data_IF_776927284986
#
_entry.id   IF_776927284986
#
_cell.length_a   1.000
_cell.length_b   1.000
_cell.length_c   1.000
_cell.angle_alpha   90.00
_cell.angle_beta   90.00
_cell.angle_gamma   90.00
#
_symmetry.space_group_name_H-M   'P 1'
#
loop_
_entity.id
_entity.type
_entity.pdbx_description
1 polymer ?
#
# COMPACT_ATOMS: atom_id res chain seq x y z
N UNK A 1 -4.44 3.83 7.77
CA UNK A 1 -4.23 2.49 8.19
C UNK A 1 -4.69 1.78 7.47
N UNK A 2 -4.56 0.32 7.36
CA UNK A 2 -3.66 -0.22 8.24
C UNK A 2 -1.85 -0.65 7.72
N UNK A 3 -1.40 -1.56 8.35
CA UNK A 3 -0.28 -1.45 8.02
C UNK A 3 1.14 -1.21 8.52
N UNK A 4 2.06 -0.93 7.99
CA UNK A 4 2.85 -0.02 8.57
C UNK A 4 3.55 1.57 8.14
N UNK A 5 3.99 1.89 8.59
CA UNK A 5 4.46 3.54 8.70
C UNK A 5 5.80 3.20 8.00
N UNK A 6 6.56 4.26 7.34
CA UNK A 6 7.74 4.38 6.99
C UNK A 6 8.49 5.63 7.57
N UNK A 7 10.10 5.67 7.65
CA UNK A 7 11.09 6.31 8.22
C UNK A 7 11.63 7.19 6.75
N UNK A 8 11.34 8.66 6.59
CA UNK A 8 11.34 9.07 4.96
C UNK A 8 13.39 9.00 5.24
N UNK A 9 14.34 9.36 3.86
CA UNK A 9 15.51 10.15 3.70
C UNK A 9 15.39 10.89 4.67
N UNK A 10 14.87 11.95 4.79
CA UNK A 10 14.93 13.14 5.40
C UNK A 10 14.97 12.85 7.33
N UNK A 11 14.95 11.92 7.59
CA UNK A 11 14.34 11.23 9.24
C UNK A 11 12.98 11.46 9.76
N UNK A 12 12.44 12.02 9.11
CA UNK A 12 10.99 11.82 9.35
C UNK A 12 10.12 10.70 9.07
N UNK A 13 9.28 9.83 10.41
CA UNK A 13 8.69 9.30 10.61
C UNK A 13 7.38 9.63 9.93
N UNK A 14 6.77 8.97 9.08
CA UNK A 14 5.14 9.02 8.91
C UNK A 14 4.64 7.87 8.54
N UNK A 15 3.03 8.52 9.22
CA UNK A 15 2.12 6.81 9.22
C UNK A 15 0.92 7.32 8.41
N UNK A 16 0.65 6.71 7.32
CA UNK A 16 -0.24 6.86 7.05
C UNK A 16 -1.88 6.17 7.52
N UNK A 17 -2.87 7.21 7.37
CA UNK A 17 -4.04 7.03 8.40
C UNK A 17 -5.16 7.36 7.31
N UNK A 18 -6.13 7.44 8.12
CA UNK A 18 -7.63 7.67 7.57
C UNK A 18 -8.90 8.03 8.37
N UNK A 19 -9.83 9.05 7.90
CA UNK A 19 -10.67 9.99 8.58
C UNK A 19 -11.80 9.73 8.02
N UNK A 20 -12.89 9.91 8.84
CA UNK A 20 -14.05 10.45 8.41
C UNK A 20 -14.54 11.95 8.64
N UNK A 21 -15.35 12.60 7.98
CA UNK A 21 -15.27 14.47 8.34
C UNK A 21 -16.90 14.06 9.05
N UNK A 22 -16.80 14.66 10.85
CA UNK A 22 -18.16 14.35 11.19
C UNK A 22 -19.20 14.87 10.20
N UNK A 23 -18.85 16.27 9.84
CA UNK A 23 -20.25 17.32 8.95
C UNK A 23 -20.25 16.58 8.04
N UNK A 24 -19.77 16.32 6.52
CA UNK A 24 -20.09 15.29 5.61
C UNK A 24 -19.90 14.58 5.39
N UNK A 25 -19.30 13.60 6.42
CA UNK A 25 -19.30 12.31 6.32
C UNK A 25 -18.10 11.64 4.85
N UNK A 26 -17.73 12.42 4.83
CA UNK A 26 -16.60 12.11 3.51
C UNK A 26 -15.80 11.65 4.02
N UNK A 27 -14.89 10.30 3.25
CA UNK A 27 -14.21 9.91 4.05
C UNK A 27 -12.56 10.05 3.15
N UNK A 28 -11.20 10.26 4.11
CA UNK A 28 -10.44 10.79 2.99
C UNK A 28 -9.17 9.56 4.21
N UNK A 29 -7.96 9.75 3.07
CA UNK A 29 -7.01 9.35 3.29
C UNK A 29 -5.49 10.52 4.23
N UNK A 30 -5.18 10.33 4.81
CA UNK A 30 -4.00 11.22 5.25
C UNK A 30 -2.68 10.58 6.11
N UNK A 31 -1.61 11.54 6.07
CA UNK A 31 -0.82 11.06 6.95
C UNK A 31 -0.59 11.64 8.49
N UNK A 32 0.40 11.20 9.36
CA UNK A 32 0.60 11.79 10.77
C UNK A 32 2.27 11.65 11.15
N UNK A 33 3.21 12.58 11.40
CA UNK A 33 4.60 12.42 11.19
C UNK A 33 4.74 12.98 12.00
N UNK A 34 6.56 12.78 12.53
CA UNK A 34 7.06 13.10 13.30
C UNK A 34 8.22 13.51 12.67
N UNK A 35 9.18 14.56 13.36
CA UNK A 35 10.46 15.22 13.14
C UNK A 35 11.38 15.26 14.18
N UNK A 36 11.06 14.63 15.00
CA UNK A 36 11.80 14.92 16.56
C UNK A 36 11.81 13.11 17.08
N UNK A 37 11.73 12.25 16.07
CA UNK A 37 11.83 10.49 16.32
C UNK A 37 10.69 9.83 17.44
N UNK A 38 9.45 10.53 17.18
CA UNK A 38 8.24 9.80 17.42
C UNK A 38 7.93 10.60 19.29
N UNK A 39 8.59 11.64 19.24
CA UNK A 39 8.35 12.24 20.60
C UNK A 39 7.03 13.44 20.24
N UNK A 40 6.83 13.80 19.84
CA UNK A 40 5.88 15.25 18.84
C UNK A 40 5.13 14.39 17.44
N UNK A 41 4.13 14.73 17.55
CA UNK A 41 3.13 13.98 16.18
C UNK A 41 2.44 15.51 15.52
N UNK A 42 2.73 15.83 14.04
CA UNK A 42 1.42 16.25 13.61
C UNK A 42 1.05 15.75 12.62
N UNK A 43 -0.39 16.51 12.27
CA UNK A 43 -1.32 15.70 10.88
C UNK A 43 -0.43 16.67 9.79
N UNK A 44 -0.25 15.73 8.72
CA UNK A 44 0.08 15.89 7.44
C UNK A 44 -0.67 16.39 6.46
N UNK A 45 -0.83 16.54 4.98
CA UNK A 45 -1.33 16.42 4.21
C UNK A 45 -3.05 15.56 4.12
N UNK A 46 -3.92 16.13 3.45
CA UNK A 46 -5.12 14.84 3.13
C UNK A 46 -5.18 14.49 1.92
N UNK A 47 -5.57 13.68 1.12
CA UNK A 47 -5.94 13.26 -0.19
C UNK A 47 -7.49 14.60 -0.66
N UNK A 48 -7.25 14.97 -1.59
CA UNK A 48 -7.94 15.96 -2.09
C UNK A 48 -9.28 15.65 -3.09
N UNK A 49 -9.14 14.12 -3.38
CA UNK A 49 -10.74 13.75 -3.25
C UNK A 49 -11.04 12.49 -2.49
N UNK A 50 -12.51 12.57 -2.11
CA UNK A 50 -13.10 11.96 -0.87
C UNK A 50 -13.50 10.38 -1.63
N UNK A 51 -13.82 9.61 -0.90
CA UNK A 51 -14.55 8.06 -1.14
C UNK A 51 -12.53 7.08 -1.00
N UNK A 52 -11.69 7.82 0.17
CA UNK A 52 -10.45 6.85 0.25
C UNK A 52 -10.23 6.72 1.60
N UNK A 53 -9.71 5.79 2.08
CA UNK A 53 -9.13 4.95 3.12
C UNK A 53 -7.79 4.45 3.59
N UNK A 54 -7.92 3.15 3.61
CA UNK A 54 -7.17 2.49 4.04
C UNK A 54 -6.00 2.65 3.27
N UNK A 55 -4.59 2.91 3.60
CA UNK A 55 -4.00 3.47 2.96
C UNK A 55 -2.11 2.74 2.89
N UNK A 56 -0.99 2.86 2.24
CA UNK A 56 -0.44 2.13 2.46
C UNK A 56 0.76 3.80 1.97
N UNK A 57 1.84 4.17 2.55
CA UNK A 57 2.82 4.86 2.35
C UNK A 57 4.35 4.38 1.86
N UNK A 58 4.77 4.97 0.57
CA UNK A 58 6.73 4.97 0.07
C UNK A 58 7.43 5.90 -0.38
N UNK A 59 8.47 6.01 0.01
CA UNK A 59 9.68 7.04 -0.87
C UNK A 59 10.03 6.34 -1.65
N UNK A 60 10.19 7.70 -2.69
CA UNK A 60 10.93 7.04 -4.25
C UNK A 60 12.28 7.35 -3.95
N UNK A 61 13.20 7.26 -4.54
CA UNK A 61 14.46 7.30 -5.21
C UNK A 61 14.46 9.36 -5.37
N UNK A 62 13.49 9.64 -6.04
CA UNK A 62 13.54 11.00 -6.55
C UNK A 62 13.34 11.89 -5.24
N UNK A 63 12.47 11.32 -3.80
CA UNK A 63 12.30 11.73 -2.84
C UNK A 63 10.68 12.17 -2.45
N UNK A 64 9.93 11.53 -3.81
CA UNK A 64 8.66 11.74 -3.87
C UNK A 64 8.23 10.86 -2.70
N UNK A 65 6.98 11.28 -2.28
CA UNK A 65 6.16 10.13 -1.73
C UNK A 65 4.89 9.60 -1.97
N UNK A 66 4.81 8.56 -2.09
CA UNK A 66 3.38 7.72 -3.01
C UNK A 66 2.23 7.11 -1.77
N UNK A 67 0.88 7.37 -1.62
CA UNK A 67 -0.06 7.11 -1.30
C UNK A 67 -0.74 5.95 -2.10
N UNK A 68 -0.76 5.10 -1.75
CA UNK A 68 -1.73 3.85 -2.06
C UNK A 68 -3.04 3.51 -1.59
N UNK A 69 -4.12 3.78 -2.00
CA UNK A 69 -5.14 4.12 -1.54
C UNK A 69 -6.54 3.28 -1.73
N UNK A 70 -6.91 2.27 -0.24
CA UNK A 70 -7.95 1.61 -0.83
C UNK A 70 -9.44 3.12 -1.66
N UNK A 71 -10.07 2.16 -2.52
CA UNK A 71 -11.24 3.24 -3.35
C UNK A 71 -12.23 2.69 -2.59
N UNK A 72 -13.43 3.64 -2.07
CA UNK A 72 -14.77 3.24 -1.52
C UNK A 72 -15.73 3.58 -2.88
N UNK A 73 -15.00 4.20 -3.75
CA UNK A 73 -16.27 4.04 -5.10
C UNK A 73 -16.58 2.75 -5.41
N UNK A 74 -17.35 2.80 -5.74
CA UNK A 74 -18.42 1.09 -5.29
C UNK A 74 -18.69 1.06 -6.97
N UNK A 75 -18.42 1.74 -7.92
CA UNK A 75 -18.61 1.95 -9.56
C UNK A 75 -17.37 1.59 -10.09
N UNK A 76 -15.76 1.80 -8.79
CA UNK A 76 -14.52 1.29 -9.59
C UNK A 76 -14.11 0.22 -8.68
N UNK A 77 -13.18 -0.57 -8.96
CA UNK A 77 -12.32 -1.72 -8.53
C UNK A 77 -10.86 -1.87 -8.72
N UNK A 78 -10.75 -0.64 -8.70
CA UNK A 78 -9.23 -0.29 -8.56
C UNK A 78 -8.13 0.62 -7.38
N UNK A 79 -7.53 0.25 -7.00
CA UNK A 79 -6.54 1.00 -6.50
C UNK A 79 -6.92 2.55 -6.82
N UNK A 80 -6.49 3.94 -5.83
CA UNK A 80 -6.25 4.79 -6.01
C UNK A 80 -4.66 5.39 -5.71
N UNK A 81 -3.24 6.15 -5.90
CA UNK A 81 -2.87 6.63 -6.10
C UNK A 81 -2.46 8.04 -6.08
N UNK A 82 -1.50 8.85 -4.95
CA UNK A 82 -1.74 9.85 -5.22
C UNK A 82 -0.06 10.14 -4.82
N UNK A 83 0.45 11.67 -5.27
CA UNK A 83 2.15 11.91 -5.16
C UNK A 83 2.15 13.25 -4.11
N UNK A 84 3.14 13.07 -3.02
CA UNK A 84 3.52 14.55 -2.51
C UNK A 84 5.35 14.52 -3.22
N UNK A 85 5.39 15.61 -3.27
CA UNK A 85 6.78 16.20 -3.32
C UNK A 85 7.34 17.21 -2.08
N UNK A 86 6.53 17.43 -1.32
CA UNK A 86 6.57 18.04 0.24
C UNK A 86 6.87 17.55 1.39
N UNK A 87 7.19 16.25 1.07
CA UNK A 87 7.34 15.35 2.40
C UNK A 87 5.94 14.89 3.42
N UNK A 88 4.96 14.87 2.66
CA UNK A 88 3.40 14.44 3.03
C UNK A 88 3.11 15.19 3.33
N UNK A 89 3.43 16.82 2.74
CA UNK A 89 2.17 18.39 3.14
C UNK A 89 1.05 18.42 2.00
N UNK A 90 1.00 17.73 1.32
CA UNK A 90 0.23 18.42 -0.18
C UNK A 90 -0.12 17.05 -0.87
N UNK A 91 -0.81 16.28 -1.86
CA UNK A 91 -0.86 15.55 -1.88
C UNK A 91 -1.57 15.46 -3.61
N UNK A 92 -0.74 15.82 -5.00
CA UNK A 92 -1.51 15.98 -6.07
C UNK A 92 -1.51 14.49 -6.84
N UNK A 93 -2.46 15.03 -7.89
CA UNK A 93 -2.67 13.54 -9.13
C UNK A 93 -3.24 12.57 -8.54
N UNK A 94 -4.32 12.84 -7.61
CA UNK A 94 -5.33 11.44 -7.12
C UNK A 94 -6.07 10.94 -8.24
N UNK A 95 -5.32 9.74 -8.21
CA UNK A 95 -6.13 9.01 -9.61
C UNK A 95 -6.60 7.34 -9.26
N UNK A 96 -7.13 7.31 -10.24
CA UNK A 96 -7.20 5.25 -10.00
C UNK A 96 -5.72 4.93 -10.80
N UNK A 97 -4.97 3.51 -10.41
CA UNK A 97 -4.15 2.43 -11.15
C UNK A 97 -5.63 1.41 -11.36
N UNK A 98 -5.10 1.81 -13.17
CA UNK A 98 -5.98 0.81 -13.44
C UNK A 98 -5.29 -0.62 -13.47
N UNK A 99 -4.13 -1.23 -13.26
CA UNK A 99 -3.15 -2.10 -13.32
C UNK A 99 -3.54 -2.49 -11.63
N UNK A 100 -3.89 -2.16 -10.77
CA UNK A 100 -4.09 -2.44 -9.29
C UNK A 100 -5.70 -2.93 -8.96
N UNK A 101 -6.37 -3.83 -9.67
CA UNK A 101 -7.53 -4.55 -9.58
C UNK A 101 -7.95 -4.70 -7.78
N UNK A 102 -9.01 -4.39 -7.11
CA UNK A 102 -9.32 -4.59 -6.04
C UNK A 102 -10.75 -4.88 -5.73
N UNK A 103 -11.13 -5.76 -4.54
CA UNK A 103 -12.58 -5.96 -4.28
C UNK A 103 -12.87 -5.33 -3.16
N UNK A 104 -12.14 -3.81 -2.90
CA UNK A 104 -12.43 -2.87 -2.03
C UNK A 104 -12.24 -3.76 -0.41
N UNK A 105 -10.36 -3.93 -0.43
CA UNK A 105 -9.64 -4.20 0.76
C UNK A 105 -8.57 -3.77 0.34
N UNK A 106 -8.33 -3.68 2.09
CA UNK A 106 -6.32 -3.36 2.14
C UNK A 106 -5.75 -3.91 1.45
N UNK A 107 -4.61 -3.46 1.03
CA UNK A 107 -3.41 -3.28 0.23
C UNK A 107 -2.05 -3.07 0.95
N UNK A 108 -1.31 -3.99 1.10
CA UNK A 108 0.43 -3.91 1.48
C UNK A 108 1.54 -3.12 0.14
N UNK A 109 2.34 -2.00 0.78
CA UNK A 109 2.86 -1.41 -0.66
C UNK A 109 4.32 -1.91 0.33
N UNK A 110 5.58 -1.77 0.08
CA UNK A 110 6.89 -1.45 0.57
C UNK A 110 7.93 -1.21 -0.80
N UNK A 111 8.68 -0.50 -0.08
CA UNK A 111 10.19 -0.23 -1.20
C UNK A 111 11.27 -1.71 -0.82
N UNK A 112 11.57 -1.99 -2.30
CA UNK A 112 12.45 -2.94 -1.90
C UNK A 112 14.06 -2.45 -2.37
N UNK A 113 15.26 -2.75 -1.00
CA UNK A 113 15.96 -2.01 -0.19
C UNK A 113 17.33 -2.51 -1.56
N UNK A 114 16.79 -1.85 -2.55
CA UNK A 114 18.43 -1.84 -3.55
C UNK A 114 18.30 -0.52 -4.10
N UNK A 115 19.03 -0.80 -5.51
CA UNK A 115 18.99 0.39 -6.50
C UNK A 115 18.06 0.68 -7.29
N UNK A 116 17.13 1.17 -7.34
CA UNK A 116 16.14 2.04 -7.96
C UNK A 116 15.04 1.59 -7.53
N UNK A 117 13.89 2.24 -7.88
CA UNK A 117 12.02 2.47 -7.60
C UNK A 117 11.63 1.24 -7.52
N UNK A 118 12.45 0.15 -7.29
CA UNK A 118 11.63 -1.18 -7.13
C UNK A 118 10.72 -1.21 -5.69
N UNK A 119 9.06 -1.47 -6.11
CA UNK A 119 8.27 -1.37 -5.30
C UNK A 119 7.42 -3.36 -4.56
N UNK A 120 7.72 -3.48 -3.98
CA UNK A 120 6.48 -4.87 -3.75
C UNK A 120 5.14 -4.17 -3.50
N UNK A 121 4.06 -4.64 -4.03
CA UNK A 121 2.71 -4.98 -3.49
C UNK A 121 2.37 -5.63 -3.51
N UNK A 122 1.26 -5.97 -2.60
CA UNK A 122 0.01 -7.23 -1.95
C UNK A 122 -1.73 -6.91 -1.79
N UNK A 123 -1.81 -7.57 -2.71
CA UNK A 123 -3.40 -7.08 -2.41
C UNK A 123 -4.12 -8.65 -3.11
N UNK A 124 -5.61 -8.76 -2.92
CA UNK A 124 -6.46 -9.77 -2.78
C UNK A 124 -6.43 -9.22 -5.02
N UNK A 125 -5.92 -9.49 -6.02
CA UNK A 125 -5.93 -8.91 -7.03
C UNK A 125 -7.66 -9.86 -7.69
N UNK A 126 -8.41 -9.93 -7.08
CA UNK A 126 -9.89 -9.19 -7.97
C UNK A 126 -10.36 -8.54 -7.79
N UNK A 127 -12.12 -8.15 -9.07
CA UNK A 127 -12.23 -7.19 -9.18
C UNK A 127 -14.37 -7.63 -7.91
N UNK A 128 -14.12 -8.66 -7.45
CA UNK A 128 -15.20 -9.19 -6.83
C UNK A 128 -15.12 -9.42 -5.73
N UNK A 129 -14.50 -10.20 -5.14
CA UNK A 129 -14.45 -11.00 -3.71
C UNK A 129 -12.51 -10.73 -3.07
N UNK A 130 -12.41 -10.91 -1.55
CA UNK A 130 -11.76 -11.10 -1.10
C UNK A 130 -10.63 -12.23 -1.45
N UNK A 131 -10.00 -12.45 -2.58
CA UNK A 131 -9.47 -13.66 -2.90
C UNK A 131 -8.14 -13.02 -4.07
N UNK A 132 -7.83 -14.51 -4.20
CA UNK A 132 -6.00 -14.23 -5.14
C UNK A 132 -5.30 -13.07 -4.71
N UNK A 133 -4.85 -13.53 -3.57
CA UNK A 133 -3.47 -13.02 -3.16
C UNK A 133 -2.21 -12.56 -3.69
N UNK A 134 -2.54 -11.85 -4.41
CA UNK A 134 -0.98 -11.15 -5.21
C UNK A 134 0.00 -10.69 -5.00
N UNK A 135 0.99 -10.91 -4.73
CA UNK A 135 2.38 -10.05 -4.63
C UNK A 135 2.86 -9.60 -6.24
N UNK A 136 2.90 -7.85 -6.93
CA UNK A 136 3.34 -7.28 -7.77
C UNK A 136 5.23 -6.67 -7.71
N UNK A 137 6.07 -6.80 -8.63
CA UNK A 137 6.87 -6.23 -8.77
C UNK A 137 6.97 -4.73 -10.01
N UNK A 138 7.24 -3.39 -9.43
CA UNK A 138 7.22 -2.57 -9.94
C UNK A 138 8.60 -2.22 -10.16
N UNK A 139 9.04 -1.60 -11.18
CA UNK A 139 11.14 -1.61 -11.70
C UNK A 139 11.11 -0.10 -11.59
N UNK A 140 9.90 0.74 -11.71
CA UNK A 140 9.89 2.40 -12.09
C UNK A 140 8.78 3.37 -10.75
N UNK A 141 8.77 2.71 -9.60
CA UNK A 141 8.19 3.59 -8.34
C UNK A 141 6.93 3.54 -8.64
N UNK A 142 6.06 2.65 -9.19
CA UNK A 142 4.57 2.40 -9.68
C UNK A 142 3.92 2.26 -10.63
N UNK A 143 4.87 2.73 -11.65
CA UNK A 143 4.72 3.55 -12.96
C UNK A 143 3.93 2.49 -13.75
N UNK A 144 4.46 1.10 -13.49
CA UNK A 144 3.97 -0.25 -14.01
C UNK A 144 3.96 -1.39 -13.08
N UNK A 145 3.59 -2.29 -13.57
CA UNK A 145 3.97 -3.77 -12.27
C UNK A 145 4.22 -5.15 -13.42
N UNK A 146 5.47 -5.03 -13.90
CA UNK A 146 5.86 -6.05 -14.75
C UNK A 146 6.07 -7.69 -14.53
N UNK A 147 5.88 -7.36 -13.55
CA UNK A 147 5.68 -9.45 -12.96
C UNK A 147 4.93 -8.80 -11.10
N UNK A 148 4.21 -10.50 -11.53
CA UNK A 148 3.16 -11.03 -10.33
C UNK A 148 2.67 -11.76 -9.95
N UNK A 149 2.81 -12.41 -9.06
CA UNK A 149 3.04 -13.76 -8.90
C UNK A 149 1.22 -14.17 -7.60
N UNK A 150 0.67 -15.14 -7.97
CA UNK A 150 -0.37 -15.37 -6.67
C UNK A 150 0.59 -16.28 -5.69
N UNK A 151 -0.09 -15.80 -4.41
CA UNK A 151 0.86 -16.09 -3.19
C UNK A 151 -0.02 -17.40 -2.61
N UNK A 152 -2.15 -16.66 -3.02
CA UNK A 152 -2.60 -17.69 -2.16
C UNK A 152 -4.24 -17.50 -3.85
N UNK A 153 -4.13 -18.52 -3.82
CA UNK A 153 -5.41 -18.77 -4.94
C UNK A 153 -6.64 -18.25 -4.29
N UNK A 154 -7.06 -19.52 -2.64
CA UNK A 154 -7.84 -18.89 -2.48
C UNK A 154 -8.71 -17.57 -1.36
N UNK A 155 -9.72 -17.49 -0.75
CA UNK A 155 -9.89 -16.69 -0.07
C UNK A 155 -8.81 -15.91 0.98
N UNK A 156 -8.30 -14.14 0.82
CA UNK A 156 -7.69 -13.79 1.23
C UNK A 156 -7.91 -12.37 1.52
N UNK A 157 -7.09 -12.01 2.35
CA UNK A 157 -7.98 -9.92 2.51
C UNK A 157 -6.61 -9.63 2.90
N UNK A 158 -6.09 -9.32 4.04
CA UNK A 158 -5.11 -8.00 4.30
C UNK A 158 -4.17 -9.03 4.48
N UNK A 159 -3.22 -7.99 4.34
CA UNK A 159 -1.62 -8.03 4.20
C UNK A 159 -0.71 -6.93 4.52
N UNK A 160 0.33 -7.06 5.14
CA UNK A 160 1.30 -6.44 5.16
C UNK A 160 2.90 -7.09 4.37
N UNK A 161 3.40 -6.30 4.41
CA UNK A 161 4.60 -6.35 3.68
C UNK A 161 6.20 -6.05 4.30
N UNK A 162 7.17 -6.53 3.86
CA UNK A 162 8.74 -6.21 4.93
C UNK A 162 9.62 -6.63 3.90
N UNK A 163 10.96 -6.31 3.69
CA UNK A 163 11.51 -6.63 3.30
C UNK A 163 13.19 -7.44 4.28
N UNK A 164 13.48 -8.33 4.47
CA UNK A 164 14.76 -8.77 5.45
C UNK A 164 15.90 -8.61 5.11
N UNK A 165 16.96 -8.27 6.43
CA UNK A 165 18.02 -7.78 5.72
C UNK A 165 19.10 -8.73 4.74
N UNK A 166 18.57 -9.71 4.19
CA UNK A 166 18.76 -11.11 3.31
C UNK A 166 18.44 -10.40 1.62
N UNK A 167 17.40 -9.36 1.93
CA UNK A 167 16.85 -9.17 0.73
C UNK A 167 15.28 -10.27 0.47
N UNK A 168 15.02 -11.05 1.19
CA UNK A 168 13.66 -11.52 1.14
C UNK A 168 12.83 -11.04 1.52
N UNK A 169 11.60 -10.99 0.71
CA UNK A 169 10.45 -10.31 0.76
C UNK A 169 9.76 -11.24 1.63
N UNK A 170 8.80 -10.99 2.79
CA UNK A 170 7.91 -11.27 3.52
C UNK A 170 6.57 -11.02 3.62
N UNK A 171 5.57 -11.58 3.64
CA UNK A 171 3.74 -10.93 3.18
C UNK A 171 3.75 -11.25 4.58
N UNK A 172 3.08 -11.02 5.88
CA UNK A 172 1.73 -11.12 6.92
C UNK A 172 0.77 -11.26 5.72
N UNK A 173 -0.49 -11.97 5.84
CA UNK A 173 -2.11 -11.93 5.21
C UNK A 173 -3.30 -12.77 6.21
N UNK A 174 -3.80 -12.23 5.82
CA UNK A 174 -5.25 -13.21 5.67
C UNK A 174 -5.62 -14.03 5.01
N UNK A 175 -5.67 -14.73 5.22
CA UNK A 175 -6.25 -16.04 4.21
C UNK A 175 -7.18 -17.59 5.16
N UNK A 176 -7.66 -18.57 3.87
CA UNK A 176 -8.59 -19.54 4.63
C UNK A 176 -8.44 -20.37 3.04
N UNK A 177 -9.74 -21.31 3.49
CA UNK A 177 -9.66 -22.55 2.15
C UNK A 177 -11.60 -21.77 2.22
N UNK A 178 -12.23 -21.71 3.03
CA UNK A 178 -13.78 -21.41 2.72
C UNK A 178 -14.15 -20.15 3.12
N UNK A 179 -13.05 -18.96 3.86
CA UNK A 179 -13.40 -17.63 4.41
C UNK A 179 -12.12 -17.11 4.37
N UNK A 180 -11.43 -15.32 3.79
CA UNK A 180 -10.88 -15.28 4.49
C UNK A 180 -10.18 -14.77 5.15
N UNK A 181 -10.59 -14.90 6.68
CA UNK A 181 -10.49 -14.63 8.21
C UNK A 181 -10.00 -15.81 8.32
N UNK A 182 -10.18 -16.89 7.96
CA UNK A 182 -9.31 -17.95 9.00
C UNK A 182 -8.03 -17.82 9.40
N UNK A 183 -7.34 -17.78 9.19
CA UNK A 183 -5.85 -17.61 9.62
C UNK A 183 -4.90 -16.67 8.88
N UNK A 184 -3.94 -16.25 9.81
CA UNK A 184 -2.78 -15.55 9.44
C UNK A 184 -1.32 -16.17 9.53
N UNK A 185 -1.10 -15.65 7.59
CA UNK A 185 -0.15 -16.42 7.39
C UNK A 185 1.03 -15.99 7.06
N UNK A 186 2.60 -16.04 7.29
CA UNK A 186 3.68 -15.50 6.47
C UNK A 186 3.53 -16.10 6.14
N UNK A 187 4.52 -16.22 5.01
CA UNK A 187 5.23 -16.02 3.52
C UNK A 187 6.11 -15.68 3.54
N UNK A 188 7.29 -16.02 2.60
CA UNK A 188 8.92 -15.94 2.39
C UNK A 188 9.03 -15.99 1.09
N UNK A 189 9.44 -14.84 0.18
CA UNK A 189 9.89 -15.23 -0.84
C UNK A 189 11.39 -14.15 -1.74
N UNK A 190 12.03 -14.61 -2.70
CA UNK A 190 12.84 -13.68 -2.86
C UNK A 190 12.22 -13.15 -4.52
N UNK A 191 13.11 -12.22 -5.16
CA UNK A 191 12.84 -11.87 -6.54
C UNK A 191 12.82 -12.59 -7.99
N UNK A 192 13.71 -13.54 -7.40
CA UNK A 192 13.52 -14.71 -8.54
C UNK A 192 12.38 -15.42 -8.55
N UNK A 193 12.01 -15.82 -7.12
CA UNK A 193 10.64 -16.59 -7.28
C UNK A 193 9.49 -15.45 -8.29
N UNK A 194 9.58 -14.16 -8.08
CA UNK A 194 8.41 -13.03 -8.10
C UNK A 194 8.59 -13.23 -9.47
N UNK A 195 9.58 -13.14 -9.97
CA UNK A 195 9.77 -12.90 -11.76
C UNK A 195 10.06 -13.82 -12.57
N UNK A 196 10.03 -15.06 -12.05
CA UNK A 196 10.04 -16.41 -12.70
C UNK A 196 8.39 -17.07 -13.13
N UNK A 197 7.59 -15.81 -12.88
CA UNK A 197 6.34 -16.23 -12.78
C UNK A 197 5.57 -16.38 -13.89
#
# INVERSE_FOLDING_TARGET
GPGNGIQLSSGRLMIPCDHIEAGTKRYYSHVVYSDDHGETWALGGSTSIDQVNECCVVELDNGDVVLNTRNYDRTKRTRQVTFSGDGGMTWLDQRHDESLIEPICQAALVRYPDKGDRLLFANPASREERRNLTVRLSGNGGGDWLHERVLHPGPAAYSSLAVLPDGTAACLYERGEDHPYETITLARFDLAWLMDG
#
